data_IF_884088789849
#
_entry.id   IF_884088789849
#
_cell.length_a   1.000
_cell.length_b   1.000
_cell.length_c   1.000
_cell.angle_alpha   90.00
_cell.angle_beta   90.00
_cell.angle_gamma   90.00
#
_symmetry.space_group_name_H-M   'P 1'
#
loop_
_entity.id
_entity.type
_entity.pdbx_description
1 polymer ?
#
# COMPACT_ATOMS: atom_id res chain seq x y z
N UNK A 1 -21.72 -5.62 14.01
CA UNK A 1 -22.53 -4.53 13.35
C UNK A 1 -22.07 -5.00 11.69
N UNK A 2 -23.30 -5.19 10.79
CA UNK A 2 -22.38 -5.21 9.68
C UNK A 2 -22.14 -3.96 9.42
N UNK A 3 -20.77 -3.88 8.69
CA UNK A 3 -20.39 -2.46 8.17
C UNK A 3 -21.37 -2.37 6.80
N UNK A 4 -21.78 -1.02 6.45
CA UNK A 4 -22.48 -0.34 5.54
C UNK A 4 -22.21 -0.80 4.57
N UNK A 5 -22.80 -1.02 3.48
CA UNK A 5 -23.07 -1.26 2.12
C UNK A 5 -22.00 -0.20 1.46
N UNK A 6 -20.88 -0.04 1.18
CA UNK A 6 -20.36 1.03 0.63
C UNK A 6 -19.18 1.72 0.73
N UNK A 7 -18.71 1.53 2.43
CA UNK A 7 -17.16 2.47 2.32
C UNK A 7 -16.50 1.27 2.32
N UNK A 8 -15.08 1.00 1.55
CA UNK A 8 -14.13 0.00 2.19
C UNK A 8 -13.03 0.30 3.19
N UNK A 9 -12.58 2.07 2.94
CA UNK A 9 -11.99 2.59 4.21
C UNK A 9 -12.88 4.14 4.13
N UNK A 10 -12.54 4.66 5.11
CA UNK A 10 -13.57 6.15 5.37
C UNK A 10 -12.24 6.90 6.11
N UNK A 11 -12.37 8.00 6.03
CA UNK A 11 -11.84 9.33 6.74
C UNK A 11 -11.79 9.16 7.88
N UNK A 12 -13.32 8.37 9.04
CA UNK A 12 -13.06 8.60 10.38
C UNK A 12 -11.93 7.09 11.35
N UNK A 13 -11.95 6.20 10.00
CA UNK A 13 -11.09 5.14 10.27
C UNK A 13 -9.25 5.33 9.81
N UNK A 14 -9.06 6.48 9.06
CA UNK A 14 -7.75 7.32 9.02
C UNK A 14 -7.15 7.97 10.04
N UNK A 15 -8.38 8.77 10.82
CA UNK A 15 -7.99 9.84 11.24
C UNK A 15 -7.89 8.94 12.73
N UNK A 16 -8.53 7.89 13.12
CA UNK A 16 -8.50 7.21 14.30
C UNK A 16 -7.16 6.36 14.14
N UNK A 17 -6.39 6.61 13.27
CA UNK A 17 -5.14 6.13 13.14
C UNK A 17 -4.25 6.91 13.43
N UNK A 18 -4.04 8.37 13.10
CA UNK A 18 -3.91 9.59 13.09
C UNK A 18 -3.65 9.90 14.51
N UNK A 19 -4.93 9.91 15.20
CA UNK A 19 -4.81 10.24 16.92
C UNK A 19 -4.50 9.16 17.70
N UNK A 20 -4.09 7.52 17.36
CA UNK A 20 -3.23 6.68 17.76
C UNK A 20 -2.12 7.15 17.85
N UNK A 21 -1.58 7.74 16.57
CA UNK A 21 0.36 7.85 16.61
C UNK A 21 0.12 9.39 17.44
N UNK A 22 -0.42 10.29 17.34
CA UNK A 22 -0.70 11.34 18.55
C UNK A 22 -0.42 11.26 19.58
N UNK A 23 -1.33 9.96 20.27
CA UNK A 23 -1.79 9.56 21.64
C UNK A 23 -0.57 8.42 21.72
N UNK A 24 0.26 7.65 21.47
CA UNK A 24 1.47 6.96 21.73
C UNK A 24 2.67 7.75 21.64
N UNK A 25 2.89 8.66 20.80
CA UNK A 25 4.05 9.41 20.48
C UNK A 25 5.35 8.40 19.72
N UNK A 26 5.22 9.35 18.46
CA UNK A 26 5.97 8.39 17.81
C UNK A 26 7.45 8.65 18.09
N UNK A 27 8.33 7.46 17.72
CA UNK A 27 10.14 8.00 18.11
C UNK A 27 10.03 6.38 16.91
N UNK A 28 11.19 6.80 16.06
CA UNK A 28 11.40 6.18 14.91
C UNK A 28 12.96 5.08 15.08
N UNK A 29 13.06 5.35 16.43
CA UNK A 29 14.10 4.09 17.06
C UNK A 29 13.55 3.18 17.74
N UNK A 30 12.12 3.34 18.18
CA UNK A 30 11.94 1.90 18.47
C UNK A 30 10.36 1.04 18.30
N UNK A 31 10.87 -0.30 18.42
CA UNK A 31 9.65 -1.22 17.91
C UNK A 31 8.64 -0.91 17.97
N UNK A 32 8.05 -0.53 19.08
CA UNK A 32 6.32 0.58 19.16
C UNK A 32 6.09 0.93 18.12
N UNK A 33 6.72 1.89 17.31
CA UNK A 33 6.62 3.18 16.34
C UNK A 33 6.61 2.09 15.07
N UNK A 34 7.64 1.08 14.88
CA UNK A 34 7.55 0.60 13.83
C UNK A 34 6.22 -0.30 13.15
N UNK A 35 5.98 -0.89 14.32
CA UNK A 35 4.97 -1.85 14.49
C UNK A 35 3.20 -1.21 14.37
N UNK A 36 3.29 0.47 14.98
CA UNK A 36 1.95 1.18 14.11
C UNK A 36 2.35 1.69 12.75
N UNK A 37 3.51 1.63 12.17
CA UNK A 37 4.06 2.02 11.08
C UNK A 37 2.72 0.88 9.98
N UNK A 38 3.66 0.02 10.51
CA UNK A 38 2.35 -1.67 9.65
C UNK A 38 1.45 -1.64 9.93
N UNK A 39 0.59 -1.58 11.09
CA UNK A 39 -0.32 -1.61 11.46
C UNK A 39 -1.17 -0.92 10.01
N UNK A 40 -0.65 0.21 10.15
CA UNK A 40 -1.47 1.52 9.85
C UNK A 40 -1.24 1.23 7.79
N UNK A 41 -0.54 0.65 7.71
CA UNK A 41 0.37 0.70 6.00
C UNK A 41 -0.97 -0.82 5.80
N UNK A 42 -0.74 -1.78 6.45
CA UNK A 42 -1.78 -2.92 6.02
C UNK A 42 -3.22 -2.57 6.26
N UNK A 43 -3.12 -2.21 7.56
CA UNK A 43 -4.82 -1.33 7.32
C UNK A 43 -5.68 -0.89 5.74
N UNK A 44 -4.80 0.01 5.45
CA UNK A 44 -5.21 0.58 3.93
C UNK A 44 -5.15 -0.31 3.13
N UNK A 45 -3.84 -1.12 2.93
CA UNK A 45 -3.77 -1.94 2.12
C UNK A 45 -4.41 -3.13 1.89
N UNK A 46 -4.97 -3.26 3.05
CA UNK A 46 -5.88 -4.80 2.53
C UNK A 46 -7.73 -3.90 2.43
N UNK A 47 -8.07 -2.92 2.99
CA UNK A 47 -9.14 -1.98 2.56
C UNK A 47 -9.12 -2.21 0.44
N UNK A 48 -7.95 -1.91 -0.13
CA UNK A 48 -7.20 -2.16 -1.24
C UNK A 48 -7.65 -3.53 -2.04
N UNK A 49 -7.12 -3.90 -1.30
CA UNK A 49 -6.88 -6.05 -1.74
C UNK A 49 -8.56 -6.15 -1.42
N UNK A 50 -9.12 -5.92 -0.87
CA UNK A 50 -10.96 -5.79 -0.61
C UNK A 50 -11.40 -5.30 -1.97
N UNK A 51 -11.27 -4.45 -2.24
CA UNK A 51 -11.86 -3.70 -3.43
C UNK A 51 -11.61 -4.42 -4.90
N UNK A 52 -10.16 -4.32 -4.82
CA UNK A 52 -9.64 -5.48 -6.32
C UNK A 52 -10.41 -6.62 -6.02
N UNK A 53 -10.96 -7.68 -5.09
CA UNK A 53 -11.22 -8.89 -4.64
C UNK A 53 -12.47 -8.49 -5.07
N UNK A 54 -13.41 -7.77 -4.86
CA UNK A 54 -14.86 -7.55 -5.06
C UNK A 54 -14.83 -6.92 -6.65
N UNK A 55 -14.03 -6.65 -7.09
CA UNK A 55 -13.72 -6.53 -8.59
C UNK A 55 -13.81 -7.45 -9.62
N UNK A 56 -13.04 -8.53 -8.77
CA UNK A 56 -12.49 -9.90 -9.75
C UNK A 56 -13.56 -10.85 -9.30
N UNK A 57 -14.38 -10.55 -8.25
CA UNK A 57 -15.38 -11.33 -8.20
C UNK A 57 -17.12 -11.26 -8.74
N UNK A 58 -16.46 -9.77 -9.46
CA UNK A 58 -17.92 -9.38 -10.47
C UNK A 58 -19.36 -8.63 -9.59
N UNK A 59 -18.23 -8.33 -8.01
CA UNK A 59 -19.38 -7.94 -6.86
C UNK A 59 -19.75 -5.93 -7.10
N UNK A 60 -18.22 -5.77 -7.91
CA UNK A 60 -18.13 -4.44 -8.81
C UNK A 60 -17.93 -4.14 -9.87
N UNK A 61 -18.28 -3.15 -10.36
CA UNK A 61 -17.41 -3.20 -11.98
C UNK A 61 -16.23 -2.14 -11.95
N UNK A 62 -15.83 -1.84 -13.16
CA UNK A 62 -14.17 -1.47 -13.36
C UNK A 62 -14.74 0.27 -12.60
N UNK A 63 -15.74 0.67 -13.10
CA UNK A 63 -16.48 2.16 -12.92
C UNK A 63 -16.33 2.54 -11.03
N UNK A 64 -17.12 1.46 -10.23
CA UNK A 64 -16.99 1.25 -9.02
C UNK A 64 -15.73 0.75 -8.43
N UNK A 65 -15.51 -0.07 -8.96
CA UNK A 65 -13.83 -0.50 -8.21
C UNK A 65 -13.03 1.03 -8.09
N UNK A 66 -13.11 1.76 -9.58
CA UNK A 66 -12.18 2.69 -10.00
C UNK A 66 -12.44 3.74 -8.72
N UNK A 67 -13.50 4.02 -8.44
CA UNK A 67 -14.69 5.31 -7.61
C UNK A 67 -14.08 4.52 -6.01
N UNK A 68 -14.28 3.49 -5.54
CA UNK A 68 -13.57 3.47 -4.31
C UNK A 68 -11.99 3.42 -4.30
N UNK A 69 -11.65 2.97 -4.77
CA UNK A 69 -9.82 2.84 -4.65
C UNK A 69 -9.19 4.51 -5.02
N UNK A 70 -10.30 5.23 -5.92
CA UNK A 70 -9.90 6.95 -5.97
C UNK A 70 -10.27 7.37 -4.31
N UNK A 71 -11.63 6.92 -3.75
CA UNK A 71 -11.58 7.43 -2.81
C UNK A 71 -10.78 7.02 -1.17
N UNK A 72 -10.16 5.69 -1.22
CA UNK A 72 -9.28 5.59 -0.26
C UNK A 72 -7.95 6.36 -0.34
N UNK A 73 -7.72 6.41 -2.00
CA UNK A 73 -6.53 7.35 -2.00
C UNK A 73 -6.69 8.83 -1.64
N UNK A 74 -7.50 9.34 -1.88
CA UNK A 74 -7.57 10.83 -1.13
C UNK A 74 -7.42 10.79 0.07
N UNK A 75 -8.28 9.96 0.94
CA UNK A 75 -8.07 9.82 2.34
C UNK A 75 -6.83 9.82 3.05
N UNK A 76 -5.92 8.67 2.42
CA UNK A 76 -5.08 8.52 2.82
C UNK A 76 -4.00 9.60 2.53
N UNK A 77 -3.66 9.92 1.00
CA UNK A 77 -2.89 10.48 0.51
C UNK A 77 -3.07 12.27 1.11
N UNK A 78 -4.20 12.52 1.63
CA UNK A 78 -4.21 13.67 2.23
C UNK A 78 -3.06 14.70 2.88
N UNK A 79 -2.94 15.65 3.15
CA UNK A 79 -2.13 16.29 3.45
C UNK A 79 -2.19 16.53 5.05
N UNK A 80 -1.43 15.73 6.02
CA UNK A 80 -1.87 16.09 7.38
C UNK A 80 -0.90 16.63 8.36
N UNK A 81 -1.43 17.44 9.31
CA UNK A 81 -0.12 18.65 9.87
C UNK A 81 -0.34 17.83 11.72
N UNK A 82 1.07 17.68 11.54
CA UNK A 82 1.79 17.33 13.20
C UNK A 82 2.53 18.28 14.20
N UNK A 83 2.65 18.13 14.86
CA UNK A 83 3.73 18.98 15.71
C UNK A 83 5.38 18.25 15.57
N UNK A 84 4.92 16.90 15.67
CA UNK A 84 5.61 15.63 16.29
C UNK A 84 6.39 15.61 14.65
N UNK A 85 7.49 15.66 14.48
CA UNK A 85 8.80 15.56 13.25
C UNK A 85 9.03 14.27 12.89
N UNK A 86 9.00 13.05 13.85
CA UNK A 86 8.73 12.11 13.79
C UNK A 86 8.01 10.97 13.28
N UNK A 87 6.93 11.30 13.79
CA UNK A 87 5.54 11.25 13.40
C UNK A 87 4.53 11.74 12.21
N UNK A 88 5.43 13.07 11.07
CA UNK A 88 5.44 13.20 10.19
C UNK A 88 5.83 12.26 8.88
N UNK A 89 7.29 12.12 9.59
CA UNK A 89 7.79 10.76 8.77
C UNK A 89 7.61 9.81 8.84
N UNK A 90 7.46 9.14 9.73
CA UNK A 90 6.51 8.06 9.56
C UNK A 90 4.95 8.06 8.52
N UNK A 91 4.48 9.31 8.99
CA UNK A 91 3.28 9.40 7.32
C UNK A 91 3.48 9.42 6.22
N UNK A 92 4.21 10.73 6.16
CA UNK A 92 5.32 10.49 4.57
C UNK A 92 5.64 9.40 4.26
N UNK A 93 6.18 8.34 5.03
CA UNK A 93 6.76 7.01 4.59
C UNK A 93 5.39 5.98 4.43
N UNK A 94 4.64 5.81 5.21
CA UNK A 94 3.41 5.30 4.70
C UNK A 94 2.22 5.33 3.50
N UNK A 95 2.49 7.16 3.53
CA UNK A 95 1.69 7.58 1.95
C UNK A 95 3.00 7.35 0.60
N UNK A 96 4.09 7.21 1.29
CA UNK A 96 5.32 7.05 0.19
C UNK A 96 4.73 5.50 -0.34
N UNK A 97 4.70 4.61 0.32
CA UNK A 97 4.51 2.81 0.14
C UNK A 97 3.55 2.90 -0.71
N UNK A 98 2.04 3.37 -0.05
CA UNK A 98 0.98 3.25 -0.80
C UNK A 98 1.03 3.99 -2.21
N UNK A 99 1.56 4.44 -2.53
CA UNK A 99 1.34 5.32 -3.89
C UNK A 99 1.10 4.41 -4.97
N UNK A 100 2.53 3.27 -4.87
CA UNK A 100 2.79 1.89 -5.75
C UNK A 100 1.65 1.30 -5.37
N UNK A 101 1.26 0.87 -4.29
CA UNK A 101 -0.22 0.06 -4.04
C UNK A 101 -1.61 0.59 -4.89
N UNK A 102 -1.73 1.94 -4.72
CA UNK A 102 -3.39 2.30 -5.35
C UNK A 102 -3.00 2.64 -6.86
N UNK A 103 -1.83 2.60 -7.46
CA UNK A 103 -1.59 3.05 -8.96
C UNK A 103 -1.45 1.24 -9.25
N UNK A 104 -0.81 0.27 -8.59
CA UNK A 104 -1.26 -1.27 -9.16
C UNK A 104 -2.72 -1.56 -9.07
N UNK A 105 -3.39 -1.41 -8.23
CA UNK A 105 -4.74 -1.24 -8.24
C UNK A 105 -5.39 -1.06 -8.97
N UNK A 106 -4.92 0.24 -9.63
CA UNK A 106 -5.93 1.21 -10.76
C UNK A 106 -5.58 0.17 -11.69
N UNK A 107 -4.55 0.69 -12.18
CA UNK A 107 -4.14 -0.09 -13.03
C UNK A 107 -4.36 -1.03 -13.85
N UNK A 108 -4.56 -2.06 -12.77
CA UNK A 108 -4.93 -3.85 -12.46
C UNK A 108 -6.58 -3.87 -13.33
N UNK A 109 -6.87 -3.19 -12.70
CA UNK A 109 -8.81 -2.35 -12.64
C UNK A 109 -8.85 -2.07 -13.69
N UNK A 110 -8.37 -1.16 -14.41
CA UNK A 110 -8.30 -0.81 -15.65
C UNK A 110 -7.77 -1.36 -16.86
N UNK A 111 -6.74 -2.15 -16.72
CA UNK A 111 -6.02 -2.65 -17.75
C UNK A 111 -5.64 -4.30 -17.95
N UNK A 112 -5.89 -4.69 -16.68
CA UNK A 112 -5.48 -5.64 -16.23
C UNK A 112 -4.01 -6.03 -15.62
N UNK A 113 -3.14 -6.96 -15.48
CA UNK A 113 -1.87 -7.33 -15.32
C UNK A 113 -1.28 -7.47 -16.54
N UNK A 114 -0.30 -6.81 -16.57
CA UNK A 114 1.29 -6.50 -17.32
C UNK A 114 1.36 -8.22 -17.99
N UNK A 115 1.46 -8.49 -19.05
CA UNK A 115 1.95 -10.04 -19.40
C UNK A 115 3.47 -9.79 -19.57
N UNK A 116 4.03 -8.98 -19.37
CA UNK A 116 5.32 -9.26 -19.53
C UNK A 116 6.35 -9.56 -18.41
N UNK A 117 7.37 -10.01 -17.80
CA UNK A 117 8.46 -9.85 -17.31
C UNK A 117 7.90 -10.94 -16.02
N UNK A 118 8.41 -10.44 -14.96
CA UNK A 118 7.95 -11.13 -13.39
C UNK A 118 7.94 -10.12 -12.25
N UNK A 119 7.58 -9.88 -11.49
CA UNK A 119 7.65 -9.38 -9.90
C UNK A 119 9.65 -8.72 -9.81
N UNK A 120 9.72 -10.19 -9.60
CA UNK A 120 11.41 -9.80 -9.56
C UNK A 120 12.03 -9.10 -10.63
N UNK A 121 11.85 -9.29 -11.96
CA UNK A 121 12.51 -8.93 -13.07
C UNK A 121 12.04 -7.23 -13.48
N UNK A 122 10.86 -7.16 -12.87
CA UNK A 122 10.33 -5.53 -12.51
C UNK A 122 10.95 -4.63 -11.34
N UNK A 123 10.75 -4.98 -10.73
CA UNK A 123 12.05 -4.53 -9.29
C UNK A 123 12.65 -4.77 -9.58
N UNK A 124 14.03 -5.20 -10.03
CA UNK A 124 15.21 -4.94 -10.31
C UNK A 124 15.52 -3.74 -11.55
N UNK A 125 14.15 -3.68 -12.07
CA UNK A 125 14.09 -2.65 -13.34
C UNK A 125 13.99 -1.43 -12.57
N UNK A 126 13.46 -1.31 -11.35
CA UNK A 126 12.74 -0.51 -10.77
C UNK A 126 14.36 0.35 -10.11
N UNK A 127 15.06 -0.68 -9.52
CA UNK A 127 16.23 -0.43 -9.17
C UNK A 127 17.06 0.22 -10.33
N UNK A 128 17.23 -0.07 -11.11
CA UNK A 128 18.36 -0.21 -12.43
C UNK A 128 17.60 1.73 -12.69
N UNK A 129 16.17 1.88 -12.94
CA UNK A 129 15.97 3.13 -13.01
C UNK A 129 15.78 3.81 -11.95
N UNK A 130 16.04 3.68 -10.83
CA UNK A 130 16.57 5.30 -9.77
C UNK A 130 17.84 5.25 -9.36
N UNK A 131 18.47 4.49 -9.89
CA UNK A 131 20.16 4.08 -9.72
C UNK A 131 20.10 5.31 -11.05
N UNK A 132 19.71 5.32 -12.30
CA UNK A 132 20.10 6.45 -13.52
C UNK A 132 18.94 7.55 -13.09
N UNK A 133 18.48 7.81 -11.73
CA UNK A 133 17.32 9.06 -11.19
C UNK A 133 16.66 8.97 -12.45
N UNK A 134 16.18 7.90 -12.88
CA UNK A 134 14.53 7.96 -13.74
C UNK A 134 13.13 7.20 -13.02
N UNK A 135 12.46 8.10 -11.74
CA UNK A 135 12.00 7.77 -10.99
C UNK A 135 10.55 7.75 -11.65
N UNK A 136 9.97 8.23 -12.80
CA UNK A 136 9.46 8.14 -13.41
C UNK A 136 9.53 6.49 -13.87
N UNK A 137 10.27 5.73 -14.45
CA UNK A 137 10.37 4.68 -15.12
C UNK A 137 10.63 3.97 -13.82
N UNK A 138 11.34 3.98 -12.61
CA UNK A 138 11.15 3.48 -11.49
C UNK A 138 9.82 2.79 -11.46
N UNK A 139 8.62 4.12 -10.85
CA UNK A 139 7.65 3.84 -10.65
C UNK A 139 6.68 2.78 -11.20
N UNK A 140 6.95 3.16 -13.01
CA UNK A 140 5.83 2.34 -13.63
C UNK A 140 6.31 1.00 -13.67
N UNK A 141 7.62 0.57 -13.19
CA UNK A 141 7.79 -0.74 -12.86
C UNK A 141 7.25 -1.31 -11.69
N UNK A 142 7.38 -0.39 -10.56
CA UNK A 142 7.27 -0.98 -9.25
C UNK A 142 5.12 -1.17 -9.43
N UNK A 143 4.44 -0.60 -10.05
CA UNK A 143 3.45 -0.79 -10.20
C UNK A 143 3.06 -1.73 -11.26
N UNK A 144 3.70 -2.29 -11.85
CA UNK A 144 3.66 -3.23 -12.76
C UNK A 144 3.70 -4.85 -12.38
N UNK A 145 4.53 -4.73 -10.98
CA UNK A 145 4.87 -5.62 -10.35
C UNK A 145 4.03 -6.03 -9.10
N UNK A 146 2.69 -4.56 -8.73
CA UNK A 146 2.19 -4.86 -8.23
C UNK A 146 0.89 -5.39 -8.70
N UNK A 147 0.51 -4.79 -10.50
CA UNK A 147 -0.07 -5.67 -11.29
C UNK A 147 -0.49 -7.18 -11.32
N UNK A 148 0.99 -8.11 -11.24
CA UNK A 148 1.45 -9.07 -11.22
C UNK A 148 1.32 -10.08 -9.74
N UNK A 149 1.35 -8.96 -8.59
CA UNK A 149 0.92 -9.44 -7.21
C UNK A 149 -0.32 -9.79 -7.33
N UNK A 150 -0.84 -8.75 -7.61
CA UNK A 150 -3.11 -9.06 -7.84
C UNK A 150 -3.15 -10.00 -8.57
N UNK A 151 -2.67 -10.47 -9.70
CA UNK A 151 -2.88 -11.63 -10.56
C UNK A 151 -2.21 -13.06 -9.94
N UNK A 152 -1.95 -12.69 -8.79
CA UNK A 152 -1.65 -13.92 -8.08
C UNK A 152 -0.22 -14.70 -7.88
N UNK A 153 0.71 -14.32 -8.68
CA UNK A 153 2.50 -13.80 -8.63
C UNK A 153 3.01 -14.28 -7.34
N UNK A 154 3.55 -15.04 -7.51
CA UNK A 154 4.58 -14.97 -6.06
C UNK A 154 5.44 -13.87 -5.72
N UNK A 155 5.52 -13.23 -4.66
CA UNK A 155 6.41 -12.25 -4.45
C UNK A 155 7.80 -12.73 -3.77
N UNK A 156 9.08 -12.67 -3.78
CA UNK A 156 10.22 -13.37 -2.52
C UNK A 156 10.54 -12.25 -1.79
N UNK A 157 10.37 -12.70 -1.04
CA UNK A 157 10.55 -11.54 0.26
C UNK A 157 12.25 -11.15 0.57
N UNK A 158 12.92 -11.83 0.24
CA UNK A 158 14.37 -11.37 -0.48
C UNK A 158 14.69 -10.28 -1.02
N UNK A 159 13.53 -10.05 -1.69
CA UNK A 159 13.80 -8.99 -2.58
C UNK A 159 13.67 -7.28 -1.70
N UNK A 160 12.83 -7.51 -0.66
CA UNK A 160 12.74 -6.62 0.09
C UNK A 160 13.93 -6.35 0.95
N UNK A 161 14.79 -7.32 1.54
CA UNK A 161 16.12 -7.36 2.42
C UNK A 161 16.96 -6.42 1.31
N UNK A 162 17.43 -7.20 0.32
CA UNK A 162 18.25 -6.89 -0.75
C UNK A 162 18.45 -5.20 -0.92
N UNK A 163 17.34 -4.29 -1.02
CA UNK A 163 17.23 -3.40 -1.46
C UNK A 163 17.94 -2.15 -0.79
N UNK A 164 18.54 -1.44 -1.14
CA UNK A 164 19.54 -0.26 -0.76
C UNK A 164 18.07 0.85 -0.49
N UNK A 165 18.44 1.20 0.60
CA UNK A 165 17.38 2.44 1.16
C UNK A 165 17.27 3.72 -0.06
N UNK A 166 16.25 4.20 -0.47
CA UNK A 166 15.13 4.59 -1.65
C UNK A 166 14.46 4.61 -1.68
N UNK A 167 13.62 4.90 -2.50
CA UNK A 167 12.27 5.34 -3.22
C UNK A 167 11.59 3.75 -3.48
N UNK A 168 12.25 3.17 -4.25
CA UNK A 168 12.19 1.82 -4.74
C UNK A 168 12.11 1.15 -3.57
N UNK A 169 12.81 1.14 -2.48
CA UNK A 169 12.31 0.26 -1.22
C UNK A 169 11.26 0.59 -0.50
N UNK A 170 10.89 1.70 -0.63
CA UNK A 170 9.40 2.21 0.03
C UNK A 170 8.05 1.42 -0.63
N UNK A 171 8.17 1.66 -2.12
CA UNK A 171 7.19 1.25 -2.93
C UNK A 171 7.24 -0.41 -2.49
N UNK A 172 8.48 -1.14 -2.57
CA UNK A 172 8.33 -2.17 -2.73
C UNK A 172 7.60 -2.99 -1.09
N UNK A 173 8.22 -2.02 -0.20
CA UNK A 173 7.56 -2.53 1.01
C UNK A 173 5.92 -2.32 1.20
N UNK A 174 5.36 -1.07 0.62
CA UNK A 174 3.95 -1.58 0.22
C UNK A 174 3.57 -2.33 -0.85
N UNK A 175 4.46 -3.30 -1.63
CA UNK A 175 3.57 -4.44 -2.74
C UNK A 175 3.71 -5.62 -1.53
N UNK A 176 4.70 -5.37 -0.53
CA UNK A 176 5.35 -6.63 0.39
C UNK A 176 4.00 -6.36 0.83
N UNK A 177 3.22 -5.86 1.63
CA UNK A 177 1.81 -6.00 2.12
C UNK A 177 1.03 -5.86 1.21
N UNK A 178 1.07 -5.31 -0.02
CA UNK A 178 -0.21 -6.37 -0.48
C UNK A 178 -0.07 -7.78 -1.36
N UNK A 179 0.70 -7.74 -1.38
CA UNK A 179 1.36 -9.49 -1.84
C UNK A 179 0.45 -10.23 -0.14
N UNK A 180 0.95 -9.52 0.59
CA UNK A 180 0.36 -10.78 1.82
C UNK A 180 -0.76 -10.69 1.74
N UNK A 181 -1.72 -9.19 1.86
CA UNK A 181 -3.35 -9.00 2.16
C UNK A 181 -4.00 -9.66 0.89
N UNK A 182 -3.66 -9.42 -0.20
CA UNK A 182 -3.72 -10.34 -1.83
C UNK A 182 -3.94 -12.00 -1.43
N UNK A 183 -3.27 -12.66 -0.63
CA UNK A 183 -3.38 -14.63 -0.19
C UNK A 183 -3.82 -14.60 1.42
N UNK A 184 -4.36 -13.74 2.18
CA UNK A 184 -4.61 -13.92 3.41
C UNK A 184 -5.39 -12.43 3.95
N UNK A 185 -6.22 -12.34 3.06
CA UNK A 185 -7.45 -10.61 3.52
C UNK A 185 -7.87 -11.08 5.11
N UNK A 186 -7.93 -12.02 5.70
CA UNK A 186 -8.25 -11.94 7.09
C UNK A 186 -7.33 -11.77 8.50
N UNK A 187 -6.06 -11.22 8.76
CA UNK A 187 -5.64 -10.50 9.94
C UNK A 187 -5.51 -8.92 9.99
N UNK A 188 -6.19 -8.25 10.60
CA UNK A 188 -5.60 -7.20 11.59
C UNK A 188 -5.67 -7.40 12.66
N UNK A 189 -4.19 -7.66 13.60
CA UNK A 189 -4.98 -8.17 14.70
C UNK A 189 -4.78 -6.48 15.57
N UNK A 190 -5.82 -6.67 16.12
CA UNK A 190 -6.42 -5.40 17.25
C UNK A 190 -5.82 -6.00 17.80
N UNK A 191 -4.60 -5.47 19.01
CA UNK A 191 -3.82 -5.43 20.14
C UNK A 191 -5.23 -5.24 21.26
N UNK A 192 -5.61 -6.69 21.78
CA UNK A 192 -6.68 -6.18 22.86
C UNK A 192 -5.55 -5.70 23.99
N UNK A 193 -6.23 -4.13 24.09
CA UNK A 193 -5.82 -3.82 25.18
C UNK A 193 -5.51 -4.20 26.62
#
# INVERSE_FOLDING_TARGET
MSTPEGEYYTEERWQNWLDRLDEEGVDLEDESSARLRLNLQDDTVIAVAKVVSAYDEGELDEQAAMEELAGIQEIVLSEVEFDDEDTLMLIDAVQTALVCVFHAAQEYVAAGATSDGSVEEHVEAARNAESEEDLDAAHVHCVQAGTLIIDGQDMDLSLVEDLDYGLVAEWVDGLNSLYEAMRDPEVVEEDEA
#
